data_IF_948362404286
#
_entry.id   IF_948362404286
#
_cell.length_a   1.000
_cell.length_b   1.000
_cell.length_c   1.000
_cell.angle_alpha   90.00
_cell.angle_beta   90.00
_cell.angle_gamma   90.00
#
_symmetry.space_group_name_H-M   'P 1'
#
loop_
_entity.id
_entity.type
_entity.pdbx_description
1 polymer ?
#
# COMPACT_ATOMS: atom_id res chain seq x y z
N UNK A 1 -18.91 14.49 -0.32
CA UNK A 1 -18.64 13.83 -1.91
C UNK A 1 -17.62 12.73 -1.42
N UNK A 2 -17.54 12.06 -2.33
CA UNK A 2 -17.04 10.39 -2.57
C UNK A 2 -15.42 10.70 -1.87
N UNK A 3 -14.63 11.85 -2.35
CA UNK A 3 -13.13 11.93 -2.07
C UNK A 3 -13.34 12.60 -0.53
N UNK A 4 -14.36 13.55 -0.19
CA UNK A 4 -14.02 13.80 1.37
C UNK A 4 -14.26 12.85 2.36
N UNK A 5 -15.26 11.58 1.67
CA UNK A 5 -15.23 10.26 2.40
C UNK A 5 -14.58 9.16 2.64
N UNK A 6 -13.90 9.09 1.39
CA UNK A 6 -12.19 8.64 1.37
C UNK A 6 -10.75 8.95 2.11
N UNK A 7 -11.02 10.32 2.42
CA UNK A 7 -10.29 11.02 3.02
C UNK A 7 -10.66 10.51 4.62
N UNK A 8 -11.62 10.79 5.27
CA UNK A 8 -11.54 10.32 6.47
C UNK A 8 -11.67 9.06 6.89
N UNK A 9 -12.20 8.51 6.20
CA UNK A 9 -12.09 7.04 6.54
C UNK A 9 -10.33 6.65 6.41
N UNK A 10 -9.88 7.29 5.75
CA UNK A 10 -7.72 7.11 5.78
C UNK A 10 -7.69 7.43 6.96
N UNK A 11 -7.85 8.41 7.21
CA UNK A 11 -7.16 9.47 8.57
C UNK A 11 -7.89 9.13 9.96
N UNK A 12 -9.14 8.32 10.09
CA UNK A 12 -9.48 7.56 10.53
C UNK A 12 -8.82 6.44 10.94
N UNK A 13 -8.66 5.39 9.88
CA UNK A 13 -7.77 4.27 9.34
C UNK A 13 -6.51 4.61 10.56
N UNK A 14 -6.31 5.78 10.31
CA UNK A 14 -4.57 5.98 10.95
C UNK A 14 -4.12 6.28 12.31
N UNK A 15 -5.57 7.30 12.92
CA UNK A 15 -6.04 7.16 14.15
C UNK A 15 -6.20 6.36 15.15
N UNK A 16 -6.63 5.38 14.57
CA UNK A 16 -7.08 3.97 14.88
C UNK A 16 -5.82 3.08 15.25
N UNK A 17 -4.63 3.27 14.32
CA UNK A 17 -3.62 2.62 14.20
C UNK A 17 -2.44 3.23 15.05
N UNK A 18 -2.88 4.35 15.32
CA UNK A 18 -1.76 4.99 16.72
C UNK A 18 -2.61 4.57 18.02
N UNK A 19 -4.02 4.41 18.16
CA UNK A 19 -4.55 3.52 19.16
C UNK A 19 -4.56 2.01 19.73
N UNK A 20 -3.76 1.71 18.51
CA UNK A 20 -3.27 -0.23 18.66
C UNK A 20 -4.26 -0.67 18.05
N UNK A 21 -5.29 0.00 17.63
CA UNK A 21 -6.90 -1.15 17.38
C UNK A 21 -6.46 -0.85 15.80
N UNK A 22 -6.26 -1.91 15.05
CA UNK A 22 -5.51 -2.22 13.49
C UNK A 22 -6.57 -3.03 13.07
N UNK A 23 -7.57 -3.76 13.88
CA UNK A 23 -8.55 -4.16 13.39
C UNK A 23 -9.91 -3.68 13.26
N UNK A 24 -10.15 -2.47 14.22
CA UNK A 24 -10.75 -1.21 13.43
C UNK A 24 -10.25 -0.56 12.54
N UNK A 25 -9.30 -0.27 12.55
CA UNK A 25 -8.63 0.48 11.07
C UNK A 25 -8.89 -0.58 9.89
N UNK A 26 -8.85 -1.39 9.55
CA UNK A 26 -9.12 -2.21 8.84
C UNK A 26 -10.58 -2.19 8.42
N UNK A 27 -10.92 -2.43 9.59
CA UNK A 27 -13.15 -2.53 9.05
C UNK A 27 -12.97 -1.08 8.62
N UNK A 28 -12.08 -0.08 9.13
CA UNK A 28 -12.64 0.82 8.41
C UNK A 28 -12.77 1.43 7.29
N UNK A 29 -11.43 0.59 6.35
CA UNK A 29 -11.32 0.96 5.08
C UNK A 29 -12.53 -0.35 4.49
N UNK A 30 -12.90 -0.97 4.67
CA UNK A 30 -13.50 -2.15 4.03
C UNK A 30 -15.21 -1.58 3.56
N UNK A 31 -15.73 -0.46 4.52
CA UNK A 31 -16.98 0.23 4.40
C UNK A 31 -16.81 1.35 3.03
N UNK A 32 -15.74 1.45 2.46
CA UNK A 32 -14.84 2.46 1.53
C UNK A 32 -15.85 2.09 0.54
N UNK A 33 -16.99 2.42 -0.30
CA UNK A 33 -17.62 2.52 -1.43
C UNK A 33 -16.36 3.02 -2.58
N UNK A 34 -15.67 2.38 -2.59
CA UNK A 34 -14.31 3.61 -3.66
C UNK A 34 -14.67 3.49 -5.34
N UNK A 35 -14.52 4.12 -5.92
CA UNK A 35 -14.86 3.88 -7.53
C UNK A 35 -13.14 3.61 -7.81
N UNK A 36 -13.67 2.81 -9.01
CA UNK A 36 -12.54 1.99 -9.37
C UNK A 36 -10.87 2.53 -9.38
N UNK A 37 -10.75 4.04 -9.37
CA UNK A 37 -9.71 4.80 -9.60
C UNK A 37 -8.93 4.69 -7.91
N UNK A 38 -9.63 4.84 -7.16
CA UNK A 38 -8.99 4.42 -5.27
C UNK A 38 -9.18 3.23 -4.99
N UNK A 39 -9.46 2.58 -6.03
CA UNK A 39 -9.36 0.91 -5.52
C UNK A 39 -7.65 0.38 -4.98
N UNK A 40 -6.93 1.22 -5.32
CA UNK A 40 -5.67 0.44 -5.65
C UNK A 40 -4.98 1.31 -4.59
N UNK A 41 -5.41 2.85 -4.16
CA UNK A 41 -5.20 3.45 -2.75
C UNK A 41 -5.79 2.63 -1.92
N UNK A 42 -6.71 2.77 -1.36
CA UNK A 42 -6.60 1.93 -0.61
C UNK A 42 -6.63 0.64 -0.11
N UNK A 43 -6.62 -0.48 -1.02
CA UNK A 43 -5.23 -1.21 -0.84
C UNK A 43 -3.71 -1.11 -0.71
N UNK A 44 -3.12 0.12 -0.73
CA UNK A 44 -1.83 0.41 -0.39
C UNK A 44 -1.97 0.88 1.30
N UNK A 45 -3.35 1.36 1.02
CA UNK A 45 -3.09 2.22 2.87
C UNK A 45 -3.59 0.72 3.47
N UNK A 46 -4.17 -0.12 3.48
CA UNK A 46 -4.20 -1.38 4.09
C UNK A 46 -3.21 -2.29 4.13
N UNK A 47 -2.34 -2.04 3.26
CA UNK A 47 -1.00 -2.89 3.16
C UNK A 47 0.15 -2.21 4.58
N UNK A 48 0.04 -0.81 4.52
CA UNK A 48 0.66 -0.48 5.16
C UNK A 48 0.28 -0.63 6.60
N UNK A 49 -1.16 -0.68 6.98
CA UNK A 49 -2.18 -0.99 8.38
C UNK A 49 -1.64 -2.17 8.82
N UNK A 50 -2.07 -3.29 7.93
CA UNK A 50 -0.99 -4.48 7.79
C UNK A 50 0.13 -4.92 8.46
N UNK A 51 0.97 -3.97 7.60
CA UNK A 51 2.69 -4.23 7.98
C UNK A 51 2.82 -3.58 9.40
N UNK A 52 2.23 -2.51 9.43
CA UNK A 52 2.10 -1.91 10.95
C UNK A 52 1.80 -2.97 11.90
N UNK A 53 0.18 -3.54 12.21
CA UNK A 53 0.03 -4.65 12.34
C UNK A 53 0.86 -6.06 12.54
N UNK A 54 1.90 -6.05 11.76
CA UNK A 54 2.67 -7.01 12.08
C UNK A 54 1.89 -8.32 11.14
N UNK A 55 1.45 -8.21 10.63
CA UNK A 55 0.18 -9.04 10.02
C UNK A 55 1.06 -9.39 8.10
N UNK A 56 2.19 -9.92 8.34
CA UNK A 56 3.06 -9.13 6.56
C UNK A 56 2.49 -10.33 5.55
N UNK A 57 1.94 -11.88 5.79
CA UNK A 57 1.09 -11.97 4.44
C UNK A 57 0.17 -11.51 4.07
N UNK A 58 -0.72 -11.08 4.82
CA UNK A 58 -1.72 -10.14 4.48
C UNK A 58 -1.46 -8.69 3.88
N UNK A 59 -0.30 -7.99 4.45
CA UNK A 59 0.25 -7.30 3.45
C UNK A 59 0.98 -7.45 2.58
N UNK A 60 1.46 -7.90 2.51
CA UNK A 60 1.67 -8.91 0.97
C UNK A 60 1.07 -8.80 -0.29
N UNK A 61 -0.35 -9.56 0.12
CA UNK A 61 -1.84 -9.71 -0.16
C UNK A 61 -2.23 -8.24 -0.94
N UNK A 62 -1.98 -7.23 0.26
CA UNK A 62 -2.69 -6.44 -0.16
C UNK A 62 -2.32 -4.99 -0.56
N UNK A 63 -0.35 -5.02 -0.89
CA UNK A 63 0.49 -4.73 -1.94
C UNK A 63 0.47 -4.80 -2.93
N UNK A 64 -0.09 -6.25 -3.31
CA UNK A 64 -0.21 -6.54 -4.63
C UNK A 64 -1.32 -6.75 -5.00
N UNK A 65 -2.30 -6.40 -4.67
CA UNK A 65 -3.76 -5.41 -5.22
C UNK A 65 -3.55 -4.04 -5.27
N UNK A 66 -2.46 -3.77 -4.58
CA UNK A 66 -2.05 -1.46 -4.57
C UNK A 66 -1.66 -1.74 -6.44
N UNK A 67 -0.87 -2.98 -6.53
CA UNK A 67 0.15 -2.89 -7.75
C UNK A 67 -0.67 -3.01 -8.95
N UNK A 68 -1.85 -3.70 -8.82
CA UNK A 68 -3.19 -3.79 -9.92
C UNK A 68 -3.45 -2.70 -10.72
N UNK A 69 -3.24 -1.30 -10.12
CA UNK A 69 -3.65 -0.48 -10.53
C UNK A 69 -2.62 -0.01 -10.86
N UNK A 70 -2.57 1.63 -11.94
CA UNK A 70 -1.67 2.38 -12.75
C UNK A 70 -1.54 3.41 -11.85
N UNK A 71 -2.39 4.10 -11.16
CA UNK A 71 -2.18 5.28 -10.19
C UNK A 71 -1.91 5.00 -8.61
N UNK A 72 -0.83 5.60 -8.56
CA UNK A 72 0.26 5.93 -7.35
C UNK A 72 1.50 4.42 -7.50
N UNK A 73 1.66 3.65 -8.76
CA UNK A 73 2.17 2.81 -8.78
C UNK A 73 3.79 3.34 -8.59
N UNK A 74 4.61 4.86 -8.67
CA UNK A 74 5.72 4.69 -8.45
C UNK A 74 5.62 4.73 -6.83
N UNK A 75 4.92 5.63 -6.12
CA UNK A 75 4.74 5.32 -4.78
C UNK A 75 4.80 3.77 -3.75
N UNK A 76 3.64 2.92 -4.96
CA UNK A 76 3.54 1.54 -4.23
C UNK A 76 4.96 0.83 -4.20
N UNK A 77 5.50 0.61 -5.18
CA UNK A 77 6.75 0.21 -6.16
C UNK A 77 7.74 0.68 -4.88
N UNK A 78 7.60 1.74 -4.28
CA UNK A 78 8.65 1.85 -3.20
C UNK A 78 8.46 1.58 -1.93
N UNK A 79 6.95 1.86 -1.47
CA UNK A 79 6.57 0.95 -0.32
C UNK A 79 6.97 -0.56 -0.35
N UNK A 80 6.30 -1.32 -1.48
CA UNK A 80 6.25 -2.61 -1.01
C UNK A 80 7.74 -2.79 -1.59
N UNK A 81 8.47 -2.77 -1.84
CA UNK A 81 9.69 -2.83 -1.80
C UNK A 81 10.53 -2.84 -0.62
N UNK A 82 10.40 -1.73 -0.46
CA UNK A 82 10.74 -1.37 1.14
C UNK A 82 10.44 -2.20 1.94
N UNK A 83 8.74 -2.93 1.93
CA UNK A 83 8.34 -3.82 2.96
C UNK A 83 8.93 -5.47 2.60
N UNK A 84 9.39 -5.38 0.99
CA UNK A 84 9.75 -6.86 1.07
C UNK A 84 11.36 -6.96 1.60
N UNK A 85 11.92 -5.65 1.46
CA UNK A 85 13.22 -5.78 2.14
C UNK A 85 13.38 -5.87 3.50
N UNK A 86 12.32 -5.70 4.36
CA UNK A 86 12.19 -5.42 5.64
C UNK A 86 11.89 -6.93 6.53
N UNK A 87 10.98 -7.40 5.34
CA UNK A 87 10.54 -8.91 5.72
C UNK A 87 12.21 -9.68 4.97
N UNK A 88 12.66 -9.48 4.73
CA UNK A 88 14.19 -10.71 4.45
C UNK A 88 14.00 -10.98 3.20
N UNK A 89 12.76 -10.21 1.76
CA UNK A 89 12.59 -10.73 0.51
C UNK A 89 13.53 -9.88 -0.16
N UNK A 90 14.69 -9.54 -0.15
CA UNK A 90 15.58 -8.29 -1.00
C UNK A 90 15.50 -8.82 -2.26
N UNK A 91 15.62 -10.12 -2.83
CA UNK A 91 15.30 -10.40 -4.26
C UNK A 91 13.99 -9.89 -4.72
N UNK A 92 13.18 -10.14 -3.74
CA UNK A 92 12.00 -10.16 -4.50
C UNK A 92 11.78 -8.43 -5.12
N UNK A 93 12.21 -7.87 -3.88
CA UNK A 93 12.75 -6.19 -3.91
C UNK A 93 13.34 -5.87 -5.17
N UNK A 94 14.30 -6.64 -5.37
CA UNK A 94 15.30 -5.95 -6.72
C UNK A 94 14.40 -6.18 -7.74
N UNK A 95 13.55 -7.82 -8.03
CA UNK A 95 12.93 -7.84 -9.13
C UNK A 95 12.01 -6.99 -9.04
N UNK A 96 11.30 -6.32 -8.25
CA UNK A 96 9.98 -5.25 -8.22
C UNK A 96 10.66 -4.14 -9.05
N UNK A 97 11.89 -3.41 -8.37
CA UNK A 97 12.53 -2.08 -8.59
C UNK A 97 12.86 -2.40 -10.44
N UNK A 98 13.76 -3.56 -10.71
CA UNK A 98 13.89 -3.64 -11.95
C UNK A 98 12.99 -3.83 -13.11
N UNK A 99 11.70 -4.15 -12.60
CA UNK A 99 10.48 -4.62 -13.67
C UNK A 99 9.88 -3.05 -13.79
N UNK A 100 9.93 -2.02 -13.08
CA UNK A 100 9.54 -0.67 -12.82
C UNK A 100 10.62 0.46 -13.47
N UNK A 101 11.22 0.15 -13.33
CA UNK A 101 12.45 0.71 -14.36
C UNK A 101 12.85 0.17 -15.49
N UNK A 102 12.65 -0.63 -15.55
CA UNK A 102 12.57 -1.16 -17.17
C UNK A 102 11.39 -0.33 -18.17
N UNK A 103 10.58 -0.12 -17.48
CA UNK A 103 8.97 0.95 -18.03
C UNK A 103 9.45 1.96 -17.92
N UNK A 104 10.54 2.76 -16.38
CA UNK A 104 10.89 4.17 -16.03
C UNK A 104 12.37 4.14 -16.19
N UNK A 105 12.97 4.23 -16.84
CA UNK A 105 14.46 3.96 -16.71
C UNK A 105 14.53 5.02 -15.37
N UNK A 106 14.59 6.70 -16.16
CA UNK A 106 14.98 7.74 -15.03
C UNK A 106 13.96 8.15 -13.91
N UNK A 107 13.43 7.25 -12.94
CA UNK A 107 13.06 7.69 -11.87
C UNK A 107 13.67 7.67 -10.80
N UNK A 108 14.69 8.94 -10.23
CA UNK A 108 15.14 9.40 -9.79
C UNK A 108 15.22 8.74 -7.85
N UNK A 109 13.73 8.57 -7.84
CA UNK A 109 13.16 7.66 -6.50
C UNK A 109 13.47 6.73 -6.23
N UNK A 110 13.65 5.22 -7.36
CA UNK A 110 13.71 3.99 -7.07
C UNK A 110 14.80 3.77 -7.20
N UNK A 111 15.90 2.97 -6.65
CA UNK A 111 16.86 2.27 -6.65
C UNK A 111 16.62 0.73 -6.90
N UNK A 112 17.18 -0.17 -7.74
CA UNK A 112 17.51 -1.44 -7.59
C UNK A 112 18.56 -1.78 -7.16
#
# INVERSE_FOLDING_TARGET
GPFNGLLYAILDGWALVQLGDHDAALAASDDMDAPGFAAAFIALHRALILEQAGRTEAADSAFRAAMAGASYRRVTVELYGGFLERAGRSTDADILYSAYLSEIPEDPGIEA
#
